data_IF_928439601528
#
_entry.id   IF_928439601528
#
_cell.length_a   1.000
_cell.length_b   1.000
_cell.length_c   1.000
_cell.angle_alpha   90.00
_cell.angle_beta   90.00
_cell.angle_gamma   90.00
#
_symmetry.space_group_name_H-M   'P 1'
#
loop_
_entity.id
_entity.type
_entity.pdbx_description
1 polymer ?
#
# COMPACT_ATOMS: atom_id res chain seq x y z
N UNK A 1 13.00 30.06 -56.80
CA UNK A 1 13.37 30.26 -55.28
C UNK A 1 12.76 28.83 -54.65
N UNK A 2 13.91 28.06 -53.85
CA UNK A 2 13.24 27.00 -53.03
C UNK A 2 12.96 27.52 -51.53
N UNK A 3 11.69 26.85 -51.66
CA UNK A 3 11.14 26.99 -50.13
C UNK A 3 12.14 25.89 -48.95
N UNK A 4 12.72 26.25 -47.91
CA UNK A 4 13.38 25.16 -47.02
C UNK A 4 12.24 25.54 -45.82
N UNK A 5 12.27 23.80 -45.70
CA UNK A 5 11.39 23.07 -44.83
C UNK A 5 11.81 23.54 -43.37
N UNK A 6 10.44 24.52 -42.32
CA UNK A 6 11.62 24.26 -40.85
C UNK A 6 11.32 23.25 -40.18
N UNK A 7 12.12 22.81 -39.37
CA UNK A 7 12.21 22.15 -38.74
C UNK A 7 10.85 22.06 -37.79
N UNK A 8 10.33 20.82 -38.13
CA UNK A 8 9.29 19.97 -36.75
C UNK A 8 9.66 19.91 -35.74
N UNK A 9 9.46 20.72 -34.79
CA UNK A 9 10.10 20.34 -33.48
C UNK A 9 8.93 18.85 -32.92
N UNK A 10 9.52 17.55 -32.88
CA UNK A 10 9.34 16.59 -32.60
C UNK A 10 8.71 16.37 -31.10
N UNK A 11 7.36 16.00 -31.26
CA UNK A 11 6.49 16.11 -30.03
C UNK A 11 7.17 15.38 -29.03
N UNK A 12 7.24 15.37 -27.55
CA UNK A 12 7.62 14.62 -27.13
C UNK A 12 6.68 13.49 -26.88
N UNK A 13 7.73 12.17 -27.11
CA UNK A 13 7.16 10.82 -27.47
C UNK A 13 6.86 10.21 -26.27
N UNK A 14 5.64 10.44 -25.62
CA UNK A 14 4.99 10.11 -24.56
C UNK A 14 5.20 8.31 -23.94
N UNK A 15 5.74 7.76 -25.30
CA UNK A 15 6.26 6.49 -24.80
C UNK A 15 7.50 6.34 -24.33
N UNK A 16 8.27 7.31 -24.80
CA UNK A 16 9.59 7.32 -24.02
C UNK A 16 9.56 7.74 -22.98
N UNK A 17 9.01 8.62 -22.47
CA UNK A 17 8.48 9.40 -21.23
C UNK A 17 8.01 8.36 -20.10
N UNK A 18 6.89 7.42 -20.59
CA UNK A 18 6.88 6.44 -19.14
C UNK A 18 7.81 5.80 -19.33
N UNK A 19 8.65 5.05 -20.65
CA UNK A 19 9.99 4.16 -20.18
C UNK A 19 10.83 4.62 -19.04
N UNK A 20 11.51 6.13 -19.49
CA UNK A 20 12.19 6.42 -18.48
C UNK A 20 11.78 6.99 -16.81
N UNK A 21 9.89 7.05 -16.57
CA UNK A 21 9.73 7.28 -15.57
C UNK A 21 10.02 5.70 -14.55
N UNK A 22 9.76 4.73 -15.39
CA UNK A 22 9.87 3.43 -15.10
C UNK A 22 10.97 2.98 -14.56
N UNK A 23 12.13 3.41 -15.74
CA UNK A 23 13.25 3.06 -15.06
C UNK A 23 14.20 3.65 -14.14
N UNK A 24 13.27 4.79 -13.78
CA UNK A 24 13.86 5.55 -12.58
C UNK A 24 13.21 5.29 -11.44
N UNK A 25 12.26 4.70 -11.03
CA UNK A 25 11.27 4.03 -10.42
C UNK A 25 12.25 2.33 -9.72
N UNK A 26 12.58 1.63 -10.84
CA UNK A 26 13.48 0.55 -10.97
C UNK A 26 15.01 1.14 -10.31
N UNK A 27 15.96 1.60 -10.49
CA UNK A 27 16.73 2.56 -10.41
C UNK A 27 16.70 3.61 -8.79
N UNK A 28 15.99 3.65 -8.52
CA UNK A 28 15.40 4.14 -7.19
C UNK A 28 15.37 3.06 -6.11
N UNK A 29 14.37 2.08 -6.82
CA UNK A 29 14.20 0.45 -5.68
C UNK A 29 15.90 -0.11 -5.57
N UNK A 30 16.73 -0.64 -6.61
CA UNK A 30 18.28 -1.21 -6.82
C UNK A 30 19.03 0.37 -5.80
N UNK A 31 18.88 1.37 -5.95
CA UNK A 31 19.74 2.29 -5.30
C UNK A 31 19.61 2.27 -3.74
N UNK A 32 18.17 2.35 -3.57
CA UNK A 32 17.53 2.30 -1.89
C UNK A 32 18.07 0.77 -1.46
N UNK A 33 17.87 -0.13 -2.30
CA UNK A 33 18.20 -1.30 -1.05
C UNK A 33 19.47 -1.41 -1.21
N UNK A 34 20.90 -0.66 -2.10
CA UNK A 34 21.78 -1.30 -1.93
C UNK A 34 22.86 -0.48 -0.95
N UNK A 35 21.73 0.85 -0.17
CA UNK A 35 22.88 1.85 0.87
C UNK A 35 21.37 2.53 1.44
N UNK A 36 20.45 2.10 1.68
CA UNK A 36 19.50 2.58 2.16
C UNK A 36 19.14 4.08 2.08
N UNK A 37 17.82 4.57 2.06
CA UNK A 37 17.57 5.76 1.88
C UNK A 37 18.43 7.26 1.67
N UNK A 38 19.04 7.33 2.93
CA UNK A 38 19.40 8.28 3.68
C UNK A 38 20.94 8.65 2.31
N UNK A 39 22.03 7.36 2.07
CA UNK A 39 23.10 7.50 1.64
C UNK A 39 22.38 7.43 0.11
N UNK A 40 21.68 6.93 -0.45
CA UNK A 40 21.24 7.40 -2.18
C UNK A 40 21.02 8.61 -2.30
N UNK A 41 21.59 8.76 -3.41
CA UNK A 41 22.11 10.11 -4.19
C UNK A 41 21.23 10.03 -5.49
N UNK A 42 20.49 11.47 -6.24
CA UNK A 42 20.11 11.01 -7.72
C UNK A 42 21.08 11.05 -8.25
N UNK A 43 22.49 10.91 -7.92
CA UNK A 43 23.68 10.31 -9.14
C UNK A 43 23.53 8.92 -9.24
N UNK A 44 23.10 7.97 -7.72
CA UNK A 44 22.76 6.35 -7.76
C UNK A 44 21.78 6.14 -8.45
N UNK A 45 20.73 6.92 -8.12
CA UNK A 45 19.45 6.52 -9.01
C UNK A 45 19.40 6.28 -10.46
N UNK A 46 20.48 7.92 -11.48
CA UNK A 46 20.28 7.66 -12.74
C UNK A 46 20.94 6.75 -13.18
N UNK A 47 21.89 6.63 -12.82
CA UNK A 47 23.09 5.56 -13.07
C UNK A 47 22.58 4.10 -12.80
N UNK A 48 21.68 3.64 -12.14
CA UNK A 48 21.22 2.10 -11.81
C UNK A 48 19.62 2.56 -13.15
N UNK A 49 19.40 3.57 -13.80
CA UNK A 49 18.27 3.61 -14.43
C UNK A 49 18.95 4.08 -15.64
N UNK A 50 19.73 3.77 -16.14
CA UNK A 50 20.91 4.49 -17.10
C UNK A 50 19.92 5.58 -17.81
N UNK A 51 19.86 6.53 -17.15
CA UNK A 51 19.26 7.77 -17.66
C UNK A 51 20.01 8.86 -17.24
N UNK A 52 19.61 10.19 -17.87
CA UNK A 52 20.65 11.71 -17.64
C UNK A 52 20.06 11.98 -16.39
N UNK A 53 21.13 13.25 -15.61
CA UNK A 53 20.29 13.63 -14.43
C UNK A 53 19.30 14.89 -14.82
N UNK A 54 19.00 15.09 -16.22
CA UNK A 54 17.90 16.27 -16.66
C UNK A 54 17.10 14.93 -16.60
N UNK A 55 16.79 14.01 -17.41
CA UNK A 55 15.86 13.15 -17.39
C UNK A 55 15.04 13.08 -15.78
N UNK A 56 15.97 12.57 -14.96
CA UNK A 56 15.42 12.61 -13.60
C UNK A 56 14.74 14.03 -13.39
N UNK A 57 15.13 15.01 -13.47
CA UNK A 57 13.74 16.24 -13.16
C UNK A 57 13.29 16.45 -14.29
N UNK A 58 12.92 15.76 -15.61
CA UNK A 58 11.56 16.04 -16.12
C UNK A 58 10.71 15.11 -15.67
N UNK A 59 10.65 14.48 -14.40
CA UNK A 59 10.26 13.35 -13.66
C UNK A 59 9.91 13.58 -12.26
N UNK A 60 11.13 14.23 -11.76
CA UNK A 60 10.86 14.03 -10.52
C UNK A 60 11.49 15.43 -9.91
N UNK A 61 10.86 16.05 -9.04
CA UNK A 61 11.76 17.34 -8.93
C UNK A 61 12.98 16.92 -7.35
N UNK A 62 12.67 16.24 -6.91
CA UNK A 62 13.36 15.72 -5.70
C UNK A 62 13.76 14.38 -5.68
N UNK A 63 14.70 13.31 -4.77
CA UNK A 63 14.74 12.12 -4.34
C UNK A 63 13.65 11.61 -3.91
N UNK A 64 12.90 12.35 -2.69
CA UNK A 64 11.95 12.13 -2.10
C UNK A 64 10.74 12.04 -3.05
N UNK A 65 10.38 12.97 -4.18
CA UNK A 65 9.26 12.90 -4.87
C UNK A 65 9.54 11.40 -5.58
N UNK A 66 10.51 10.99 -5.77
CA UNK A 66 10.49 9.43 -6.73
C UNK A 66 10.29 8.29 -5.75
N UNK A 67 10.69 8.11 -4.18
CA UNK A 67 10.66 7.23 -3.54
C UNK A 67 8.87 7.32 -3.66
N UNK A 68 8.21 8.34 -3.23
CA UNK A 68 7.15 8.36 -3.36
C UNK A 68 6.24 7.58 -3.94
N UNK A 69 6.45 7.92 -5.58
CA UNK A 69 6.12 7.16 -6.15
C UNK A 69 6.25 5.89 -6.90
N UNK A 70 7.77 5.80 -6.48
CA UNK A 70 8.05 4.03 -6.06
C UNK A 70 6.70 3.36 -5.05
N UNK A 71 6.73 4.14 -3.94
CA UNK A 71 5.59 3.50 -3.11
C UNK A 71 4.45 3.14 -3.49
N UNK A 72 3.83 4.81 -4.17
CA UNK A 72 2.20 4.63 -4.52
C UNK A 72 2.50 3.05 -5.71
N UNK A 73 3.56 3.49 -7.05
CA UNK A 73 3.06 2.45 -7.93
C UNK A 73 3.08 0.98 -7.20
N UNK A 74 3.89 0.72 -6.63
CA UNK A 74 3.99 -0.61 -5.40
C UNK A 74 2.82 -1.00 -4.80
N UNK A 75 2.22 0.25 -4.14
CA UNK A 75 1.26 -0.21 -3.32
C UNK A 75 -0.44 -0.78 -4.10
N UNK A 76 -0.30 0.53 -5.37
CA UNK A 76 -1.48 0.20 -6.32
C UNK A 76 -1.13 -1.53 -7.04
N UNK A 77 -0.19 -1.21 -7.23
CA UNK A 77 -0.23 -2.88 -7.93
C UNK A 77 -0.31 -4.30 -6.75
N UNK A 78 -0.07 -3.79 -5.49
CA UNK A 78 -0.33 -4.98 -4.67
C UNK A 78 -2.00 -5.07 -4.44
N UNK A 79 -2.40 -3.69 -4.52
CA UNK A 79 -4.09 -3.32 -4.31
C UNK A 79 -4.53 -4.27 -5.36
N UNK A 80 -3.93 -3.75 -6.47
CA UNK A 80 -4.18 -4.88 -8.42
C UNK A 80 -4.42 -6.29 -8.08
N UNK A 81 -3.33 -7.19 -7.22
CA UNK A 81 -3.17 -8.25 -6.58
C UNK A 81 -4.03 -8.75 -5.80
N UNK A 82 -4.48 -8.40 -4.98
CA UNK A 82 -5.63 -8.23 -3.53
C UNK A 82 -6.82 -8.43 -4.52
N UNK A 83 -7.30 -7.05 -5.42
CA UNK A 83 -8.73 -7.23 -5.68
C UNK A 83 -8.95 -8.13 -6.92
N UNK A 84 -7.44 -8.88 -7.82
CA UNK A 84 -7.62 -9.90 -8.78
C UNK A 84 -7.61 -11.15 -7.88
N UNK A 85 -7.35 -11.92 -7.04
CA UNK A 85 -7.52 -13.25 -6.03
C UNK A 85 -8.25 -13.13 -5.72
N UNK A 86 -9.51 -12.00 -5.36
CA UNK A 86 -10.92 -12.52 -5.03
C UNK A 86 -12.06 -13.15 -5.73
N UNK A 87 -12.82 -14.02 -5.37
CA UNK A 87 -14.08 -14.87 -5.65
C UNK A 87 -15.33 -14.24 -5.28
N UNK A 88 -15.96 -13.30 -6.27
CA UNK A 88 -17.39 -12.67 -5.68
C UNK A 88 -18.57 -13.88 -5.31
N UNK A 89 -18.09 -14.90 -5.98
CA UNK A 89 -19.66 -16.06 -5.45
C UNK A 89 -18.86 -17.24 -4.07
N UNK A 90 -17.77 -16.76 -3.82
CA UNK A 90 -16.84 -17.07 -2.14
C UNK A 90 -17.60 -16.11 -0.64
N UNK A 91 -17.75 -17.44 -0.08
CA UNK A 91 -18.09 -16.17 1.53
C UNK A 91 -16.88 -15.22 1.48
N UNK A 92 -17.06 -14.15 2.36
CA UNK A 92 -16.07 -13.00 2.69
C UNK A 92 -14.58 -13.47 3.69
N UNK A 93 -14.39 -14.98 4.03
CA UNK A 93 -14.05 -15.07 4.92
C UNK A 93 -13.00 -15.73 3.78
N UNK A 94 -13.53 -16.48 2.97
CA UNK A 94 -12.18 -17.05 1.77
C UNK A 94 -12.21 -16.15 0.92
N UNK A 95 -12.69 -14.88 0.84
CA UNK A 95 -12.37 -14.24 -0.60
C UNK A 95 -11.17 -13.31 0.53
N UNK A 96 -11.30 -13.09 1.75
CA UNK A 96 -9.98 -12.38 2.42
C UNK A 96 -8.88 -13.11 2.35
N UNK A 97 -9.54 -14.56 2.78
CA UNK A 97 -8.14 -15.25 2.76
C UNK A 97 -7.61 -15.03 1.66
N UNK A 98 -8.02 -15.60 0.44
CA UNK A 98 -7.08 -15.38 -0.50
C UNK A 98 -6.61 -14.30 -1.20
N UNK A 99 -6.93 -13.40 -0.49
CA UNK A 99 -6.68 -11.88 -1.05
C UNK A 99 -5.14 -11.07 -0.11
N UNK A 100 -5.37 -11.48 1.26
CA UNK A 100 -4.25 -11.69 1.69
C UNK A 100 -3.03 -13.00 1.37
N UNK A 101 -3.62 -13.95 1.10
CA UNK A 101 -2.41 -15.16 0.99
C UNK A 101 -1.66 -14.47 -0.67
N UNK A 102 -2.66 -14.27 -1.74
CA UNK A 102 -1.69 -13.16 -3.14
C UNK A 102 -1.41 -11.97 -2.78
N UNK A 103 -1.85 -11.10 -1.48
CA UNK A 103 -0.93 -10.41 -1.06
C UNK A 103 0.40 -10.51 -0.42
N UNK A 104 0.74 -11.36 0.49
CA UNK A 104 1.72 -12.00 1.17
C UNK A 104 2.95 -12.60 -0.01
N UNK A 105 2.08 -13.34 -0.79
CA UNK A 105 3.40 -13.88 -1.65
C UNK A 105 3.85 -12.96 -2.86
N UNK A 106 3.09 -11.99 -3.38
CA UNK A 106 3.57 -10.93 -3.82
C UNK A 106 4.65 -10.37 -3.29
N UNK A 107 4.26 -9.95 -2.43
CA UNK A 107 5.30 -9.00 -1.07
C UNK A 107 6.71 -10.10 -0.97
N UNK A 108 6.38 -11.48 -0.47
CA UNK A 108 7.89 -12.37 -0.84
C UNK A 108 8.70 -12.05 -2.35
N UNK A 109 7.77 -12.10 -3.48
CA UNK A 109 8.36 -12.04 -4.67
C UNK A 109 10.18 -10.87 -4.87
N UNK A 110 9.62 -9.67 -4.34
CA UNK A 110 10.52 -8.92 -4.27
C UNK A 110 11.00 -8.21 -2.64
N UNK A 111 11.94 -9.06 -2.48
CA UNK A 111 13.06 -8.83 -0.90
C UNK A 111 13.05 -7.49 -0.78
N UNK A 112 13.86 -7.49 -1.85
CA UNK A 112 14.49 -5.80 -2.08
C UNK A 112 13.04 -4.63 -2.12
N UNK A 113 12.37 -4.75 -3.06
CA UNK A 113 11.81 -3.48 -2.74
C UNK A 113 10.47 -3.59 -1.24
N UNK A 114 10.42 -5.11 -1.05
CA UNK A 114 9.79 -4.85 0.68
C UNK A 114 10.33 -3.54 1.43
N UNK A 115 11.79 -3.75 1.65
CA UNK A 115 12.43 -3.27 2.56
C UNK A 115 11.95 -1.44 2.31
N UNK A 116 12.14 -1.38 1.28
CA UNK A 116 12.20 -0.01 0.85
C UNK A 116 10.74 0.46 1.14
N UNK A 117 9.88 -0.12 0.48
CA UNK A 117 8.24 0.01 0.99
C UNK A 117 7.98 0.02 2.27
N UNK A 118 8.46 -1.01 3.16
CA UNK A 118 7.89 -1.35 4.81
C UNK A 118 8.56 -0.21 5.81
N UNK A 119 10.35 -0.25 5.56
CA UNK A 119 11.32 0.46 6.03
C UNK A 119 11.50 1.88 5.98
N UNK A 120 12.14 2.02 4.47
CA UNK A 120 12.84 3.50 3.80
C UNK A 120 11.64 4.68 3.96
N UNK A 121 10.55 4.77 3.51
CA UNK A 121 9.36 5.04 3.34
C UNK A 121 9.18 5.90 4.96
N UNK A 122 9.38 5.11 5.86
CA UNK A 122 9.33 6.10 6.90
C UNK A 122 10.45 7.27 7.33
N UNK A 123 11.43 6.89 6.98
CA UNK A 123 12.60 7.93 6.69
C UNK A 123 12.59 9.23 5.83
N UNK A 124 11.46 9.54 4.95
CA UNK A 124 10.69 10.61 4.78
C UNK A 124 10.31 11.63 5.54
N UNK A 125 10.21 10.99 7.19
CA UNK A 125 8.81 11.77 7.82
C UNK A 125 7.76 11.99 7.61
N UNK A 126 7.26 12.83 7.55
CA UNK A 126 5.84 14.03 7.47
C UNK A 126 5.46 13.11 6.31
N UNK A 127 6.04 12.97 4.87
CA UNK A 127 5.58 13.06 3.67
C UNK A 127 5.30 11.45 3.48
N UNK A 128 6.24 10.88 4.06
CA UNK A 128 6.12 9.41 3.59
C UNK A 128 5.13 8.53 4.72
N UNK A 129 4.59 9.30 6.05
CA UNK A 129 3.23 8.90 6.70
C UNK A 129 2.51 9.00 6.16
N UNK A 130 2.53 10.25 5.00
CA UNK A 130 1.02 11.02 4.72
C UNK A 130 0.90 9.88 3.22
N UNK A 131 1.20 9.87 2.32
CA UNK A 131 1.63 8.57 1.69
C UNK A 131 1.09 7.08 2.15
N UNK A 132 1.76 6.73 3.23
CA UNK A 132 1.79 5.14 4.06
C UNK A 132 0.24 5.48 4.43
N UNK A 133 -0.44 6.61 4.66
CA UNK A 133 -1.68 6.52 5.41
C UNK A 133 -2.61 6.58 4.36
N UNK A 134 -2.57 6.96 2.88
CA UNK A 134 -3.26 6.84 2.00
C UNK A 134 -3.48 5.74 1.39
N UNK A 135 -2.50 5.11 1.15
CA UNK A 135 -2.45 3.74 0.89
C UNK A 135 -2.72 2.61 1.92
N UNK A 136 -2.72 2.62 3.02
CA UNK A 136 -3.36 1.67 3.80
C UNK A 136 -5.15 2.46 3.99
N UNK A 137 -5.60 3.45 3.88
CA UNK A 137 -6.97 3.99 3.49
C UNK A 137 -7.43 2.83 2.51
N UNK A 138 -6.74 2.96 1.03
CA UNK A 138 -7.19 2.27 0.09
C UNK A 138 -7.54 0.98 0.35
N UNK A 139 -6.65 0.61 0.91
CA UNK A 139 -6.53 -1.50 1.63
C UNK A 139 -7.93 -1.56 2.59
N UNK A 140 -7.33 -0.58 2.86
CA UNK A 140 -8.93 -0.64 4.08
C UNK A 140 -10.28 -0.49 3.62
N UNK A 141 -10.57 0.27 2.40
CA UNK A 141 -12.01 0.56 1.64
C UNK A 141 -11.95 -0.98 0.75
N UNK A 142 -10.88 -1.24 0.13
CA UNK A 142 -11.28 -2.85 -0.15
C UNK A 142 -11.47 -3.75 1.02
N UNK A 143 -11.06 -3.43 1.89
CA UNK A 143 -11.13 -4.64 3.08
C UNK A 143 -12.95 -4.62 3.17
N UNK A 144 -13.37 -3.22 3.45
CA UNK A 144 -14.80 -2.52 3.66
C UNK A 144 -15.55 -3.07 2.64
N UNK A 145 -15.38 -3.08 1.32
CA UNK A 145 -16.27 -3.51 0.21
C UNK A 145 -16.00 -5.13 0.18
N UNK A 146 -15.45 -5.33 0.67
CA UNK A 146 -15.61 -7.54 0.69
C UNK A 146 -16.33 -7.91 1.75
N UNK A 147 -15.71 -7.36 2.66
CA UNK A 147 -16.68 -7.87 4.41
C UNK A 147 -18.20 -7.21 3.98
N UNK A 148 -18.63 -5.94 4.23
CA UNK A 148 -19.62 -5.48 3.91
C UNK A 148 -20.38 -5.70 2.91
N UNK A 149 -20.00 -6.50 2.24
CA UNK A 149 -20.34 -6.80 0.85
C UNK A 149 -22.46 -6.94 0.92
N UNK A 150 -22.04 -8.10 1.56
CA UNK A 150 -23.98 -8.97 1.85
C UNK A 150 -25.05 -7.69 3.03
N UNK A 151 -24.33 -7.00 3.44
CA UNK A 151 -24.95 -6.79 4.24
C UNK A 151 -24.99 -7.00 6.13
N UNK A 152 -24.42 -8.31 5.81
CA UNK A 152 -25.00 -9.48 7.15
C UNK A 152 -23.47 -9.16 8.51
N UNK A 153 -22.80 -8.77 7.86
CA UNK A 153 -21.23 -8.42 8.39
C UNK A 153 -20.91 -6.68 8.65
N UNK A 154 -20.64 -6.52 9.59
CA UNK A 154 -20.57 -4.87 9.49
C UNK A 154 -18.96 -4.40 10.08
N UNK A 155 -17.83 -3.89 9.52
CA UNK A 155 -16.62 -3.72 9.71
C UNK A 155 -16.38 -2.12 9.72
N UNK A 156 -16.41 -1.98 10.96
CA UNK A 156 -15.79 -0.15 10.61
C UNK A 156 -14.80 0.30 10.05
N UNK A 157 -14.77 1.72 9.51
CA UNK A 157 -13.54 2.38 9.08
C UNK A 157 -12.12 2.07 10.03
N UNK A 158 -12.43 2.40 10.95
CA UNK A 158 -11.23 2.45 12.35
C UNK A 158 -10.93 1.25 12.43
N UNK A 159 -11.74 -0.04 12.22
CA UNK A 159 -11.11 -1.04 12.13
C UNK A 159 -10.44 -1.85 11.45
N UNK A 160 -11.53 -1.59 10.28
CA UNK A 160 -10.22 -1.78 8.58
C UNK A 160 -8.93 -1.42 8.75
N UNK A 161 -8.79 0.04 8.75
CA UNK A 161 -7.30 0.58 9.33
C UNK A 161 -6.95 -0.13 10.49
N UNK A 162 -7.26 -0.30 11.87
CA UNK A 162 -6.30 -0.95 12.58
C UNK A 162 -5.74 -2.26 12.33
N UNK A 163 -6.71 -3.21 11.39
CA UNK A 163 -6.36 -4.64 11.00
C UNK A 163 -5.36 -4.50 9.76
N UNK A 164 -5.59 -3.36 8.71
CA UNK A 164 -4.32 -3.39 8.08
C UNK A 164 -2.84 -3.00 8.46
N UNK A 165 -3.10 -2.10 9.36
CA UNK A 165 -2.18 -1.44 10.28
C UNK A 165 -1.35 -2.79 11.46
N UNK A 166 -2.07 -3.23 11.81
CA UNK A 166 -1.43 -4.61 11.88
C UNK A 166 -0.85 -5.61 11.41
N UNK A 167 -1.67 -6.19 10.22
CA UNK A 167 -0.85 -6.95 9.40
C UNK A 167 0.49 -6.42 8.71
N UNK A 168 0.57 -5.01 8.36
CA UNK A 168 1.66 -4.05 8.07
C UNK A 168 2.91 -4.06 9.24
N UNK A 169 2.88 -4.92 10.29
CA UNK A 169 3.33 -4.57 11.29
C UNK A 169 4.18 -6.04 11.52
N UNK A 170 3.21 -7.04 11.24
CA UNK A 170 3.58 -8.51 11.36
C UNK A 170 4.67 -8.78 10.48
N UNK A 171 4.47 -8.26 8.60
CA UNK A 171 5.42 -7.97 7.62
C UNK A 171 6.45 -7.27 8.15
N UNK A 172 6.03 -6.41 8.99
CA UNK A 172 7.84 -5.16 9.23
C UNK A 172 8.58 -6.23 10.39
N UNK A 173 7.93 -6.85 11.25
CA UNK A 173 8.55 -7.48 11.86
C UNK A 173 9.46 -8.72 11.24
N UNK A 174 8.33 -9.70 10.24
CA UNK A 174 9.27 -10.65 9.37
C UNK A 174 10.37 -9.98 8.71
N UNK A 175 10.54 -8.94 8.14
CA UNK A 175 11.44 -8.18 7.56
C UNK A 175 12.74 -8.11 8.42
N UNK A 176 12.51 -7.60 9.83
CA UNK A 176 13.64 -7.15 10.74
C UNK A 176 14.24 -8.52 11.48
N UNK A 177 13.23 -9.91 11.09
CA UNK A 177 13.99 -10.97 11.67
C UNK A 177 14.53 -11.97 10.59
N UNK A 178 14.77 -11.14 8.99
CA UNK A 178 14.98 -12.07 8.08
C UNK A 178 14.21 -13.01 7.60
N UNK A 179 12.42 -12.56 7.63
CA UNK A 179 11.89 -14.49 7.54
C UNK A 179 10.91 -13.67 6.45
N UNK A 180 11.22 -12.69 5.63
CA UNK A 180 10.38 -13.15 3.79
C UNK A 180 10.22 -13.88 3.61
N UNK A 181 11.03 -14.86 3.27
CA UNK A 181 11.21 -16.41 2.57
C UNK A 181 9.57 -16.98 3.45
N UNK A 182 9.22 -16.81 4.51
CA UNK A 182 7.97 -17.44 4.99
C UNK A 182 7.11 -16.58 5.04
N UNK A 183 6.87 -15.28 4.50
CA UNK A 183 5.64 -14.72 4.62
C UNK A 183 4.17 -14.84 4.76
N UNK A 184 4.28 -16.53 4.20
CA UNK A 184 3.14 -17.10 4.31
C UNK A 184 2.76 -17.80 5.04
N UNK A 185 3.50 -17.68 6.02
CA UNK A 185 2.90 -18.29 7.82
C UNK A 185 2.25 -16.65 8.51
N UNK A 186 1.90 -15.90 8.00
CA UNK A 186 1.48 -14.79 8.02
C UNK A 186 -0.32 -14.60 7.44
N UNK A 187 -0.51 -16.02 6.87
CA UNK A 187 -2.04 -15.85 5.99
C UNK A 187 -2.50 -16.05 7.24
N UNK A 188 -2.55 -16.77 8.21
CA UNK A 188 -3.47 -17.46 9.30
C UNK A 188 -3.71 -16.39 10.80
N UNK A 189 -2.95 -16.09 11.41
CA UNK A 189 -2.50 -14.92 11.84
C UNK A 189 -3.39 -13.74 11.58
N UNK A 190 -2.95 -12.97 10.01
CA UNK A 190 -3.85 -12.14 9.27
C UNK A 190 -5.40 -11.95 9.27
N UNK A 191 -5.64 -13.66 8.78
CA UNK A 191 -7.03 -13.86 8.92
C UNK A 191 -7.96 -14.22 9.96
N UNK A 192 -7.33 -14.54 10.89
CA UNK A 192 -7.53 -14.85 12.45
C UNK A 192 -8.01 -12.84 12.73
N UNK A 193 -6.69 -12.05 12.55
CA UNK A 193 -7.00 -10.92 13.05
C UNK A 193 -8.24 -10.33 12.24
N UNK A 194 -8.62 -10.48 10.88
CA UNK A 194 -9.91 -9.56 9.92
C UNK A 194 -11.15 -10.42 10.59
N UNK A 195 -11.31 -11.91 10.81
CA UNK A 195 -12.40 -12.41 11.44
C UNK A 195 -12.43 -11.94 12.99
N UNK A 196 -12.08 -11.53 13.70
CA UNK A 196 -11.81 -10.75 15.37
C UNK A 196 -12.37 -9.89 15.30
N UNK A 197 -11.74 -9.41 14.03
CA UNK A 197 -12.60 -7.87 13.77
C UNK A 197 -13.99 -7.27 13.76
N UNK A 198 -14.62 -8.15 13.36
CA UNK A 198 -15.79 -8.71 12.55
C UNK A 198 -16.26 -9.02 14.16
N UNK A 199 -16.32 -9.77 14.58
CA UNK A 199 -16.79 -10.01 15.75
C UNK A 199 -17.17 -9.80 17.28
N UNK A 200 -15.68 -8.87 17.12
CA UNK A 200 -16.17 -7.78 18.49
C UNK A 200 -17.22 -6.86 17.85
N UNK A 201 -17.65 -6.26 17.11
CA UNK A 201 -18.80 -4.91 16.59
C UNK A 201 -19.86 -5.56 16.92
N UNK A 202 -20.07 -7.00 16.73
CA UNK A 202 -21.79 -7.82 17.17
C UNK A 202 -21.94 -7.27 17.87
N UNK A 203 -21.29 -6.94 19.33
CA UNK A 203 -21.42 -7.09 20.89
C UNK A 203 -21.83 -5.38 21.52
N UNK A 204 -21.72 -4.85 20.68
CA UNK A 204 -22.01 -3.26 20.84
C UNK A 204 -23.18 -2.91 20.46
N UNK A 205 -24.41 -3.32 20.04
CA UNK A 205 -26.02 -3.11 20.05
C UNK A 205 -26.74 -3.67 20.13
N UNK A 206 -26.55 -4.12 21.89
CA UNK A 206 -26.97 -4.47 23.14
C UNK A 206 -27.66 -3.31 24.23
N UNK A 207 -28.31 -2.93 23.82
CA UNK A 207 -29.15 -2.59 24.99
C UNK A 207 -28.47 -1.39 25.76
N UNK A 208 -28.87 -0.26 25.99
CA UNK A 208 -28.78 0.95 27.19
C UNK A 208 -30.25 0.97 27.65
N UNK A 209 -30.15 0.55 29.04
CA UNK A 209 -31.50 0.50 29.88
C UNK A 209 -32.36 1.77 29.57
N UNK A 210 -33.30 1.99 29.28
CA UNK A 210 -34.13 2.92 29.18
C UNK A 210 -34.07 3.11 30.87
N UNK A 211 -33.68 4.65 31.45
CA UNK A 211 -34.09 5.02 32.86
C UNK A 211 -35.41 5.36 32.53
N UNK A 212 -36.38 4.94 33.23
CA UNK A 212 -38.10 5.51 33.07
C UNK A 212 -37.94 5.49 34.81
N UNK A 213 -38.25 6.76 34.85
CA UNK A 213 -39.37 7.22 36.34
C UNK A 213 -39.35 7.13 37.50
N UNK A 214 -38.65 7.58 38.63
CA UNK A 214 -39.19 8.00 39.23
C UNK A 214 -39.69 9.28 40.57
N UNK A 215 -40.13 9.35 39.36
CA UNK A 215 -40.95 11.09 40.34
C UNK A 215 -42.36 10.13 40.80
N UNK A 216 -42.07 9.66 42.20
CA UNK A 216 -43.54 10.95 43.09
C UNK A 216 -43.31 9.92 44.08
N UNK A 217 -43.91 10.69 45.24
CA UNK A 217 -44.67 10.96 46.37
C UNK A 217 -43.85 10.70 47.87
N UNK A 218 -44.19 11.56 48.41
CA UNK A 218 -44.57 11.59 49.79
C UNK A 218 -44.23 12.95 50.40
N UNK A 219 -45.03 13.55 50.66
CA UNK A 219 -45.80 14.38 51.71
C UNK A 219 -45.31 14.28 53.06
#
# INVERSE_FOLDING_TARGET
>A
MASLPLPQAALPDTASGAEHRHRLLEGMAHAVAARGYAETTIADIVREAAVSRRTFYEHFATKADCLIALYEVSSHNALKVLRGAIDPQRGWQTQVEQAITAYLACLAQNPVLLRTLFVEILGLGAPGLAVRRRMNQEIADFMLGVVNADGRQHLSNDMAVAIVGGINELVLQAIEQDRVSVLHELVAPSSQLVRAGIGSQSGQNGTLPSREDHVQQSR
#
